data_IF_422210730214
#
_entry.id   IF_422210730214
#
_cell.length_a   1.000
_cell.length_b   1.000
_cell.length_c   1.000
_cell.angle_alpha   90.00
_cell.angle_beta   90.00
_cell.angle_gamma   90.00
#
_symmetry.space_group_name_H-M   'P 1'
#
loop_
_entity.id
_entity.type
_entity.pdbx_description
1 polymer ?
#
# COMPACT_ATOMS: atom_id res chain seq x y z
N UNK A 1 -10.95 3.60 4.45
CA UNK A 1 -10.67 3.39 3.31
C UNK A 1 -10.61 4.22 2.24
N UNK A 2 -11.94 6.16 2.47
CA UNK A 2 -10.86 6.90 2.03
C UNK A 2 -9.53 7.27 1.13
N UNK A 3 -7.82 7.02 2.10
CA UNK A 3 -7.09 6.96 1.79
C UNK A 3 -6.51 6.31 1.14
N UNK A 4 -7.32 5.12 0.87
CA UNK A 4 -6.20 4.07 0.59
C UNK A 4 -6.64 4.16 -1.53
N UNK A 5 -8.23 4.99 -1.66
CA UNK A 5 -8.99 4.88 -2.75
C UNK A 5 -7.91 6.76 -2.84
N UNK A 6 -7.38 7.18 -2.63
CA UNK A 6 -6.85 8.66 -3.10
C UNK A 6 -5.41 8.20 -3.47
N UNK A 7 -5.04 7.24 -2.59
CA UNK A 7 -3.74 6.74 -2.93
C UNK A 7 -3.53 6.06 -4.22
N UNK A 8 -4.35 4.86 -4.17
CA UNK A 8 -4.89 3.75 -5.56
C UNK A 8 -4.98 4.76 -7.11
N UNK A 9 -5.45 5.91 -7.02
CA UNK A 9 -5.88 6.63 -7.97
C UNK A 9 -4.33 7.57 -8.38
N UNK A 10 -3.85 8.28 -7.26
CA UNK A 10 -2.86 9.13 -7.48
C UNK A 10 -1.42 8.30 -8.39
N UNK A 11 -1.30 7.10 -7.94
CA UNK A 11 -0.41 5.94 -8.48
C UNK A 11 -1.16 6.02 -9.97
N UNK A 12 -2.44 5.67 -10.18
CA UNK A 12 -3.04 5.28 -11.80
C UNK A 12 -2.50 6.69 -12.34
N UNK A 13 -2.97 7.43 -11.76
CA UNK A 13 -2.84 8.71 -12.55
C UNK A 13 -1.51 9.09 -12.98
N UNK A 14 -0.33 8.45 -12.60
CA UNK A 14 1.17 9.06 -12.61
C UNK A 14 1.57 7.88 -13.19
N UNK A 15 0.62 6.78 -13.47
CA UNK A 15 0.41 5.32 -14.56
C UNK A 15 0.62 5.81 -15.73
N UNK A 16 -0.74 6.59 -15.88
CA UNK A 16 -1.21 7.37 -17.42
C UNK A 16 -0.03 8.16 -17.75
N UNK A 17 0.41 9.30 -16.56
CA UNK A 17 0.93 10.48 -17.34
C UNK A 17 2.35 9.81 -17.37
N UNK A 18 3.23 8.87 -17.32
CA UNK A 18 4.32 8.21 -18.06
C UNK A 18 4.12 7.25 -18.66
N UNK A 19 3.17 6.74 -19.41
CA UNK A 19 2.41 5.69 -20.06
C UNK A 19 2.20 6.72 -21.68
N UNK A 20 1.59 7.95 -21.10
CA UNK A 20 1.56 8.80 -22.37
C UNK A 20 2.74 9.69 -22.24
N UNK A 21 3.76 9.48 -21.43
CA UNK A 21 5.48 10.32 -21.84
C UNK A 21 5.80 8.98 -22.68
N UNK A 22 5.41 7.69 -22.32
CA UNK A 22 6.29 6.50 -23.14
C UNK A 22 5.60 6.90 -24.75
N UNK A 23 4.39 7.23 -24.95
CA UNK A 23 3.71 6.91 -26.14
C UNK A 23 4.35 8.28 -26.92
N UNK A 24 4.43 9.31 -26.15
CA UNK A 24 4.76 10.68 -27.16
C UNK A 24 6.25 10.56 -27.44
N UNK A 25 7.24 9.96 -26.80
CA UNK A 25 8.85 10.31 -27.31
C UNK A 25 9.39 9.05 -27.17
N UNK A 26 8.60 7.61 -27.17
CA UNK A 26 9.44 6.07 -27.05
C UNK A 26 9.03 6.07 -28.40
N UNK A 27 7.76 5.55 -28.68
CA UNK A 27 7.27 4.79 -30.01
C UNK A 27 7.26 4.93 -30.94
N UNK A 28 6.74 6.52 -31.20
CA UNK A 28 6.85 7.48 -32.35
C UNK A 28 5.49 7.01 -33.38
N UNK A 29 5.13 5.67 -32.75
CA UNK A 29 4.05 5.09 -33.88
C UNK A 29 2.59 5.10 -32.78
N UNK A 30 1.55 5.22 -33.29
CA UNK A 30 -0.13 5.47 -32.35
C UNK A 30 -0.14 3.52 -32.22
N UNK A 31 0.79 3.51 -31.02
CA UNK A 31 -0.29 2.05 -30.72
C UNK A 31 -1.34 2.19 -30.12
N UNK A 32 -2.10 1.21 -30.27
CA UNK A 32 -3.52 1.24 -30.33
C UNK A 32 -4.15 1.40 -28.48
N UNK A 33 -5.19 2.48 -28.37
CA UNK A 33 -5.25 2.70 -27.14
C UNK A 33 -5.82 1.51 -26.44
N UNK A 34 -6.63 0.51 -27.18
CA UNK A 34 -6.64 -0.67 -26.39
C UNK A 34 -5.91 -1.08 -25.43
N UNK A 35 -4.52 -1.05 -25.92
CA UNK A 35 -2.82 -1.84 -24.71
C UNK A 35 -2.97 -1.08 -23.71
N UNK A 36 -3.27 0.47 -24.17
CA UNK A 36 -2.89 1.31 -23.06
C UNK A 36 -4.23 1.26 -21.71
N UNK A 37 -5.50 1.39 -21.86
CA UNK A 37 -6.85 1.39 -21.16
C UNK A 37 -6.48 -0.48 -20.41
N UNK A 38 -6.50 -1.13 -21.29
CA UNK A 38 -5.88 -3.09 -20.27
C UNK A 38 -4.69 -2.12 -19.22
N UNK A 39 -3.90 -1.68 -19.57
CA UNK A 39 -2.44 -1.67 -18.83
C UNK A 39 -2.58 -0.52 -17.99
N UNK A 40 -3.31 0.11 -17.69
CA UNK A 40 -4.71 1.09 -16.53
C UNK A 40 -5.34 0.38 -15.87
N UNK A 41 -5.96 -0.29 -16.46
CA UNK A 41 -6.99 -1.04 -15.42
C UNK A 41 -6.29 -2.29 -14.40
N UNK A 42 -5.16 -3.12 -15.27
CA UNK A 42 -4.31 -3.87 -14.71
C UNK A 42 -3.62 -3.05 -13.39
N UNK A 43 -2.94 -2.12 -13.33
CA UNK A 43 -2.12 -1.28 -12.30
C UNK A 43 -3.65 -0.44 -10.92
N UNK A 44 -4.64 -0.13 -11.90
CA UNK A 44 -5.31 0.09 -10.83
C UNK A 44 -5.91 -1.08 -9.88
N UNK A 45 -6.01 -1.87 -10.20
CA UNK A 45 -6.32 -2.94 -9.60
C UNK A 45 -5.38 -3.84 -8.73
N UNK A 46 -3.83 -3.76 -9.03
CA UNK A 46 -2.40 -4.31 -8.56
C UNK A 46 -2.69 -3.58 -7.56
N UNK A 47 -3.08 -1.49 -7.43
CA UNK A 47 -2.29 -0.56 -6.77
C UNK A 47 -3.55 -1.32 -5.47
N UNK A 48 -4.67 -1.51 -6.23
CA UNK A 48 -5.89 -1.50 -5.30
C UNK A 48 -5.79 -2.27 -4.23
N UNK A 49 -5.30 -4.13 -4.70
CA UNK A 49 -5.00 -4.95 -3.95
C UNK A 49 -3.87 -4.53 -3.40
N UNK A 50 -2.27 -3.91 -3.79
CA UNK A 50 -1.70 -3.96 -2.65
C UNK A 50 -1.60 -2.59 -1.56
N UNK A 51 -2.38 -1.55 -1.38
CA UNK A 51 -2.79 -0.72 -0.67
C UNK A 51 -3.40 -1.49 0.65
N UNK A 52 -4.69 -1.84 -0.36
CA UNK A 52 -5.36 -2.93 0.73
C UNK A 52 -5.14 -3.99 1.81
N UNK A 53 -3.61 -4.62 1.11
CA UNK A 53 -2.95 -5.63 1.97
C UNK A 53 -1.82 -4.56 3.06
N UNK A 54 -1.77 -3.72 2.50
CA UNK A 54 -0.49 -2.53 2.88
C UNK A 54 -1.65 -2.11 4.61
N UNK A 55 -2.82 -1.78 4.29
CA UNK A 55 -3.89 -1.14 5.15
C UNK A 55 -4.15 -2.05 6.38
N UNK A 56 -4.33 -3.22 6.12
CA UNK A 56 -4.51 -4.53 6.83
C UNK A 56 -3.22 -4.52 7.35
N UNK A 57 -1.80 -4.51 7.34
CA UNK A 57 -0.65 -5.47 7.74
C UNK A 57 -0.39 -3.83 8.44
N UNK A 58 -0.87 -2.75 8.42
CA UNK A 58 -0.21 -1.67 8.99
C UNK A 58 0.27 -1.91 10.04
N UNK A 59 -0.25 -2.26 11.18
CA UNK A 59 -0.31 -2.72 12.67
C UNK A 59 0.74 -3.27 12.99
N UNK A 60 1.02 -4.81 11.92
CA UNK A 60 2.12 -5.59 12.15
C UNK A 60 3.54 -4.83 11.82
N UNK A 61 3.17 -4.56 10.44
CA UNK A 61 4.30 -3.37 9.99
C UNK A 61 5.21 -2.08 10.80
N UNK A 62 4.39 -1.76 11.83
CA UNK A 62 4.93 -0.77 12.53
C UNK A 62 5.43 -1.31 13.80
N UNK A 63 4.49 -2.20 14.15
CA UNK A 63 5.08 -3.21 15.36
C UNK A 63 6.41 -3.87 15.09
N UNK A 64 6.93 -4.46 14.05
CA UNK A 64 8.03 -4.82 13.24
C UNK A 64 8.93 -3.38 13.35
N UNK A 65 8.72 -2.68 12.90
CA UNK A 65 9.41 -1.38 12.92
C UNK A 65 9.93 -1.17 14.11
N UNK A 66 8.88 -1.11 15.18
CA UNK A 66 8.82 -1.05 16.45
C UNK A 66 9.87 -1.60 17.50
N UNK A 67 9.82 -2.62 17.16
CA UNK A 67 11.21 -3.92 18.08
C UNK A 67 11.95 -3.60 17.31
N UNK A 68 12.29 -3.38 15.89
CA UNK A 68 13.77 -3.18 15.25
C UNK A 68 14.38 -2.17 15.59
N UNK A 69 13.55 -0.78 15.60
CA UNK A 69 14.17 1.01 16.51
C UNK A 69 14.31 0.90 17.55
N UNK A 70 13.57 -0.36 18.25
CA UNK A 70 13.69 -0.07 20.33
C UNK A 70 12.98 1.49 20.21
N UNK A 71 12.08 1.50 19.73
CA UNK A 71 11.29 3.07 20.35
C UNK A 71 10.50 1.99 21.04
N UNK A 72 10.82 2.11 22.24
CA UNK A 72 10.01 1.22 23.15
C UNK A 72 8.63 1.98 23.81
N UNK A 73 7.53 2.12 22.91
CA UNK A 73 6.46 2.40 23.32
C UNK A 73 5.28 0.94 23.84
N UNK A 74 5.59 0.68 24.72
CA UNK A 74 5.11 -0.92 25.09
C UNK A 74 3.39 0.16 25.09
N UNK A 75 2.94 -0.72 23.87
CA UNK A 75 1.45 -0.55 23.62
C UNK A 75 0.59 -1.55 24.69
N UNK A 76 -0.02 -0.61 25.93
CA UNK A 76 -0.71 -0.90 27.01
C UNK A 76 -1.71 -2.05 27.12
N UNK A 77 -2.40 -1.62 25.85
CA UNK A 77 -3.50 -2.93 25.50
C UNK A 77 -3.12 -4.15 24.91
N UNK A 78 -1.59 -4.78 25.04
CA UNK A 78 -1.58 -5.99 25.02
C UNK A 78 -0.49 -6.58 25.67
N UNK A 79 -0.18 -6.42 26.78
CA UNK A 79 0.14 -6.33 28.24
C UNK A 79 -0.51 -7.41 28.68
N UNK A 80 -0.33 -8.33 28.69
CA UNK A 80 -1.07 -9.11 29.47
C UNK A 80 -0.56 -8.61 31.02
N UNK A 81 -0.93 -8.45 32.06
CA UNK A 81 -0.62 -8.45 33.32
C UNK A 81 -1.02 -9.56 34.18
N UNK A 82 -0.40 -10.39 34.19
CA UNK A 82 -0.54 -11.88 35.21
C UNK A 82 -0.31 -11.09 36.22
N UNK A 83 -1.99 -10.53 36.93
CA UNK A 83 -2.22 -10.35 38.18
C UNK A 83 -2.59 -11.33 39.35
N UNK A 84 -2.63 -12.42 38.92
CA UNK A 84 -2.96 -13.72 39.18
C UNK A 84 -2.45 -14.03 41.13
N UNK A 85 -3.22 -13.94 42.01
CA UNK A 85 -2.39 -13.87 43.31
C UNK A 85 -1.71 -15.71 43.23
N UNK A 86 -0.51 -15.26 44.16
CA UNK A 86 0.11 -16.93 43.81
C UNK A 86 -0.99 -17.35 45.53
N UNK A 87 -1.47 -18.41 44.50
CA UNK A 87 -2.46 -19.15 45.66
C UNK A 87 -0.93 -20.32 46.21
N UNK A 88 -0.67 -19.54 47.19
CA UNK A 88 -0.33 -20.56 48.64
C UNK A 88 -1.22 -21.26 48.91
#
# INVERSE_FOLDING_TARGET
MEKILIVSFLITFIFCVMKFLEAKYLDKEWKPLKYFVRDAIIVFVSTAVGAFIFFQNNNAISELFNVVTEAKTLNTANTQIFTDAPGF
#
